data_IF_242288557819
#
_entry.id   IF_242288557819
#
_cell.length_a   1.000
_cell.length_b   1.000
_cell.length_c   1.000
_cell.angle_alpha   90.00
_cell.angle_beta   90.00
_cell.angle_gamma   90.00
#
_symmetry.space_group_name_H-M   'P 1'
#
loop_
_entity.id
_entity.type
_entity.pdbx_description
1 polymer ?
#
# COMPACT_ATOMS: atom_id res chain seq x y z
N UNK A 1 -12.08 11.39 -24.07
CA UNK A 1 -12.48 10.47 -23.96
C UNK A 1 -12.69 9.19 -24.95
N UNK A 2 -12.43 9.22 -25.81
CA UNK A 2 -11.79 7.97 -26.91
C UNK A 2 -11.29 7.71 -26.33
N UNK A 3 -9.71 7.90 -25.75
CA UNK A 3 -8.80 7.51 -25.30
C UNK A 3 -9.55 6.39 -23.73
N UNK A 4 -9.98 6.43 -23.14
CA UNK A 4 -10.77 6.25 -21.81
C UNK A 4 -11.63 4.98 -22.48
N UNK A 5 -12.52 5.44 -23.53
CA UNK A 5 -13.37 4.59 -24.29
C UNK A 5 -12.91 3.03 -24.71
N UNK A 6 -11.46 3.41 -25.46
CA UNK A 6 -10.76 2.51 -26.08
C UNK A 6 -10.24 1.22 -24.76
N UNK A 7 -9.72 2.42 -23.90
CA UNK A 7 -8.95 1.11 -22.68
C UNK A 7 -10.01 0.64 -22.05
N UNK A 8 -11.22 1.40 -22.13
CA UNK A 8 -12.08 0.13 -20.74
C UNK A 8 -12.79 -0.45 -21.62
N UNK A 9 -12.73 -0.39 -23.27
CA UNK A 9 -13.95 -1.92 -24.44
C UNK A 9 -15.15 -1.17 -24.00
N UNK A 10 -15.52 0.22 -24.05
CA UNK A 10 -16.58 0.49 -23.87
C UNK A 10 -17.20 1.89 -25.06
N UNK A 11 -18.06 2.49 -25.20
CA UNK A 11 -18.80 3.62 -25.81
C UNK A 11 -18.46 4.60 -25.09
N UNK A 12 -18.31 5.97 -26.32
CA UNK A 12 -17.79 7.24 -25.67
C UNK A 12 -18.60 7.46 -24.33
N UNK A 13 -19.98 7.23 -24.78
CA UNK A 13 -21.20 8.41 -24.30
C UNK A 13 -21.33 7.68 -22.52
N UNK A 14 -20.88 5.63 -22.43
CA UNK A 14 -20.81 5.06 -21.51
C UNK A 14 -19.29 5.93 -20.41
N UNK A 15 -17.87 5.95 -21.46
CA UNK A 15 -16.85 6.43 -20.93
C UNK A 15 -17.29 7.83 -20.11
N UNK A 16 -18.11 8.86 -21.04
CA UNK A 16 -18.38 9.81 -20.02
C UNK A 16 -19.29 9.91 -18.85
N UNK A 17 -19.93 8.66 -19.07
CA UNK A 17 -21.38 8.58 -18.07
C UNK A 17 -20.42 8.07 -16.82
N UNK A 18 -19.15 6.92 -17.05
CA UNK A 18 -18.74 6.46 -15.99
C UNK A 18 -17.36 7.95 -15.36
N UNK A 19 -17.05 9.03 -16.08
CA UNK A 19 -16.08 9.55 -15.62
C UNK A 19 -16.82 10.32 -14.68
N UNK A 20 -18.27 10.36 -14.94
CA UNK A 20 -18.94 11.56 -14.26
C UNK A 20 -19.49 10.81 -13.29
N UNK A 21 -19.25 9.78 -12.77
CA UNK A 21 -20.13 8.94 -11.63
C UNK A 21 -18.63 8.91 -10.52
N UNK A 22 -17.68 8.82 -11.47
CA UNK A 22 -16.53 8.81 -10.68
C UNK A 22 -16.03 10.17 -9.61
N UNK A 23 -16.63 11.18 -11.14
CA UNK A 23 -16.22 12.81 -10.21
C UNK A 23 -17.50 13.08 -9.36
N UNK A 24 -18.58 12.43 -9.43
CA UNK A 24 -19.42 12.98 -7.93
C UNK A 24 -18.98 12.05 -6.93
N UNK A 25 -18.37 11.24 -7.15
CA UNK A 25 -17.99 10.07 -5.95
C UNK A 25 -16.45 10.41 -4.93
N UNK A 26 -16.11 11.45 -6.12
CA UNK A 26 -14.80 12.31 -5.34
C UNK A 26 -13.51 11.31 -5.62
N UNK A 27 -13.91 10.03 -6.36
CA UNK A 27 -12.45 9.05 -7.16
C UNK A 27 -11.43 10.09 -7.48
N UNK A 28 -12.14 11.01 -8.92
CA UNK A 28 -11.45 11.75 -9.30
C UNK A 28 -11.83 13.93 -9.56
N UNK A 29 -10.35 14.34 -9.83
CA UNK A 29 -10.76 15.67 -9.58
C UNK A 29 -10.72 16.31 -11.39
N UNK A 30 -11.41 17.07 -11.78
CA UNK A 30 -11.55 17.51 -12.62
C UNK A 30 -11.06 19.39 -12.71
N UNK A 31 -9.89 19.71 -13.36
CA UNK A 31 -9.11 20.99 -12.79
C UNK A 31 -10.34 21.82 -14.15
N UNK A 32 -10.47 22.60 -13.38
CA UNK A 32 -11.66 23.37 -13.89
C UNK A 32 -10.91 24.68 -15.20
N UNK A 33 -10.86 24.71 -16.08
CA UNK A 33 -10.08 25.22 -17.65
C UNK A 33 -9.63 23.85 -18.92
N UNK A 34 -8.84 23.12 -17.84
CA UNK A 34 -8.57 21.73 -18.55
C UNK A 34 -9.51 20.55 -19.06
N UNK A 35 -9.51 20.78 -20.47
CA UNK A 35 -10.82 20.08 -20.97
C UNK A 35 -10.08 18.52 -21.27
N UNK A 36 -9.19 18.19 -21.02
CA UNK A 36 -8.34 16.57 -20.85
C UNK A 36 -8.06 16.22 -19.52
N UNK A 37 -7.54 16.82 -18.83
CA UNK A 37 -7.17 16.41 -17.34
C UNK A 37 -8.06 16.08 -16.43
N UNK A 38 -7.22 14.84 -15.71
CA UNK A 38 -8.11 14.10 -14.92
C UNK A 38 -6.90 13.82 -13.83
N UNK A 39 -7.28 13.93 -12.64
CA UNK A 39 -6.39 13.89 -11.51
C UNK A 39 -7.07 12.94 -10.29
N UNK A 40 -5.78 12.00 -10.06
CA UNK A 40 -6.86 10.92 -9.38
C UNK A 40 -6.19 10.99 -7.93
N UNK A 41 -6.32 11.62 -7.16
CA UNK A 41 -6.09 11.26 -5.70
C UNK A 41 -5.44 9.98 -5.37
N UNK A 42 -4.01 10.22 -4.58
CA UNK A 42 -2.71 9.29 -4.21
C UNK A 42 -2.65 8.44 -5.44
N UNK A 43 -2.69 8.81 -6.86
CA UNK A 43 -2.17 8.01 -7.95
C UNK A 43 -0.81 7.97 -7.93
N UNK A 44 -0.69 9.19 -8.01
CA UNK A 44 0.99 9.80 -7.81
C UNK A 44 2.00 8.90 -6.99
N UNK A 45 1.38 9.09 -5.35
CA UNK A 45 1.91 8.11 -4.45
C UNK A 45 2.16 6.54 -4.56
N UNK A 46 0.99 6.18 -5.16
CA UNK A 46 0.94 4.93 -5.78
C UNK A 46 2.22 4.10 -6.56
N UNK A 47 1.64 5.54 -7.42
CA UNK A 47 2.77 4.95 -8.86
C UNK A 47 4.74 5.04 -8.40
N UNK A 48 4.67 5.91 -6.72
CA UNK A 48 5.92 6.14 -6.87
C UNK A 48 6.49 5.26 -5.57
N UNK A 49 5.46 4.40 -4.93
CA UNK A 49 5.71 2.99 -4.18
C UNK A 49 5.81 2.04 -5.39
N UNK A 50 5.05 2.06 -6.58
CA UNK A 50 5.36 0.63 -6.99
C UNK A 50 6.60 0.54 -8.12
N UNK A 51 6.94 1.73 -8.15
CA UNK A 51 8.67 2.48 -8.89
C UNK A 51 9.60 1.89 -8.27
N UNK A 52 9.01 2.18 -6.47
CA UNK A 52 10.14 2.02 -5.51
C UNK A 52 10.22 0.36 -5.14
N UNK A 53 9.49 -0.35 -5.14
CA UNK A 53 9.39 -1.63 -5.49
C UNK A 53 10.13 -2.41 -6.81
N UNK A 54 9.65 -2.15 -7.50
CA UNK A 54 10.55 -2.52 -9.18
C UNK A 54 12.29 -2.44 -8.78
N UNK A 55 11.94 -1.48 -8.00
CA UNK A 55 14.13 -1.24 -7.32
C UNK A 55 14.26 -2.10 -6.49
N UNK A 56 13.69 -2.54 -6.23
CA UNK A 56 14.04 -3.41 -5.13
C UNK A 56 13.70 -3.11 -3.19
N UNK A 57 13.37 -1.47 -3.74
CA UNK A 57 12.48 -1.07 -2.06
C UNK A 57 11.44 -1.54 -1.69
N UNK A 58 10.99 -2.04 -0.13
CA UNK A 58 10.26 -2.21 0.40
C UNK A 58 10.13 -1.47 0.72
N UNK A 59 8.11 -1.51 0.93
CA UNK A 59 7.35 0.00 1.52
C UNK A 59 6.47 -0.58 2.73
N UNK A 60 5.78 0.26 3.34
CA UNK A 60 5.03 -0.35 4.59
C UNK A 60 3.73 -0.91 4.43
N UNK A 61 3.31 -0.54 3.02
CA UNK A 61 2.39 -1.08 2.33
C UNK A 61 2.68 -2.99 2.44
N UNK A 62 3.58 -4.08 2.03
CA UNK A 62 4.40 -5.16 2.09
C UNK A 62 3.80 -5.51 3.45
N UNK A 63 4.15 -4.82 4.56
CA UNK A 63 4.08 -5.44 6.05
C UNK A 63 2.48 -5.09 6.24
N UNK A 64 1.53 -4.13 5.97
CA UNK A 64 0.46 -4.20 6.40
C UNK A 64 -1.19 -4.82 6.15
N UNK A 65 -0.66 -5.68 5.30
CA UNK A 65 -1.71 -6.75 4.58
C UNK A 65 -1.65 -7.89 5.10
N UNK A 66 -2.16 -8.35 6.69
CA UNK A 66 -1.77 -9.63 6.75
C UNK A 66 -2.87 -10.29 6.15
N UNK A 67 -3.67 -10.16 5.36
CA UNK A 67 -4.51 -11.21 4.20
C UNK A 67 -4.01 -11.44 3.34
N UNK A 68 -3.02 -10.34 3.06
CA UNK A 68 -1.97 -10.65 1.42
C UNK A 68 -0.75 -10.39 1.27
N UNK A 69 0.12 -11.20 1.44
CA UNK A 69 1.82 -11.02 1.82
C UNK A 69 2.10 -11.05 0.31
N UNK A 70 2.56 -9.91 -0.15
CA UNK A 70 2.52 -9.84 -1.53
C UNK A 70 3.82 -10.40 -1.32
N UNK A 71 4.79 -11.04 -2.28
CA UNK A 71 6.32 -10.66 -2.40
C UNK A 71 7.21 -9.98 -2.67
N UNK A 72 7.94 -9.79 -1.51
CA UNK A 72 8.63 -8.58 -1.23
C UNK A 72 9.93 -8.45 -2.48
N UNK A 73 10.00 -7.13 -2.89
CA UNK A 73 10.64 -6.85 -4.32
C UNK A 73 12.52 -7.59 -4.33
N UNK A 74 12.43 -7.73 -2.85
CA UNK A 74 14.08 -8.65 -2.92
C UNK A 74 14.42 -9.46 -3.54
N UNK A 75 13.30 -10.82 -3.92
CA UNK A 75 13.51 -11.87 -4.29
C UNK A 75 14.23 -12.78 -3.29
N UNK A 76 13.26 -13.52 -2.54
CA UNK A 76 13.74 -14.84 -1.70
C UNK A 76 15.10 -14.13 -0.75
N UNK A 77 15.20 -13.48 0.38
CA UNK A 77 15.88 -12.86 1.37
C UNK A 77 15.14 -13.61 2.52
N UNK A 78 15.91 -14.98 3.07
CA UNK A 78 15.16 -15.78 3.87
C UNK A 78 14.87 -14.46 5.02
N UNK A 79 13.81 -14.34 5.40
CA UNK A 79 13.67 -14.16 7.12
C UNK A 79 14.02 -14.77 8.06
N UNK A 80 15.34 -13.93 8.60
CA UNK A 80 16.15 -14.25 9.06
C UNK A 80 15.59 -13.36 10.49
N UNK A 81 14.47 -14.60 11.28
CA UNK A 81 14.37 -13.97 12.66
C UNK A 81 14.91 -13.44 13.42
N UNK A 82 15.26 -12.17 13.91
CA UNK A 82 16.56 -12.54 14.76
C UNK A 82 15.79 -12.32 16.63
N UNK A 83 15.44 -13.26 16.57
CA UNK A 83 15.02 -14.25 18.05
C UNK A 83 16.26 -13.71 19.15
N UNK A 84 16.06 -12.17 19.79
CA UNK A 84 16.85 -12.10 20.98
C UNK A 84 16.68 -12.84 22.21
N UNK A 85 17.33 -13.80 22.45
CA UNK A 85 16.99 -14.64 23.78
C UNK A 85 17.30 -13.41 24.88
N UNK A 86 15.99 -13.05 25.42
CA UNK A 86 15.78 -12.48 26.63
C UNK A 86 16.40 -13.76 27.46
N UNK A 87 17.41 -13.93 28.19
CA UNK A 87 18.18 -14.40 29.15
C UNK A 87 16.80 -14.15 30.74
N UNK A 88 16.35 -15.55 31.37
CA UNK A 88 15.51 -15.89 31.63
C UNK A 88 16.16 -14.37 33.05
N UNK A 89 15.59 -13.35 33.12
CA UNK A 89 16.33 -12.91 34.54
C UNK A 89 15.95 -13.83 35.57
N UNK A 90 16.80 -14.00 36.67
CA UNK A 90 17.01 -14.84 37.65
C UNK A 90 15.64 -14.29 38.32
N UNK A 91 14.70 -14.97 38.84
CA UNK A 91 13.51 -14.84 39.17
C UNK A 91 13.47 -15.09 40.65
N UNK A 92 14.14 -14.10 41.08
CA UNK A 92 14.77 -14.29 42.41
C UNK A 92 13.61 -14.07 43.45
N UNK A 93 12.67 -15.62 43.96
CA UNK A 93 11.67 -15.63 44.56
C UNK A 93 11.50 -14.43 45.75
N UNK A 94 10.34 -13.81 45.33
CA UNK A 94 10.24 -12.73 45.94
C UNK A 94 9.34 -13.10 47.35
N UNK A 95 9.52 -14.65 47.87
CA UNK A 95 9.31 -14.68 49.32
C UNK A 95 10.51 -15.27 50.13
N UNK A 96 11.54 -15.34 49.81
CA UNK A 96 12.62 -15.80 50.29
C UNK A 96 12.75 -14.80 52.02
N UNK A 97 12.77 -15.74 52.54
CA UNK A 97 12.30 -15.07 54.36
C UNK A 97 13.73 -15.13 54.72
N UNK A 98 14.61 -14.37 55.40
CA UNK A 98 15.69 -14.18 55.35
C UNK A 98 16.27 -14.64 56.84
N UNK A 99 16.87 -16.03 56.62
CA UNK A 99 17.16 -16.52 57.74
C UNK A 99 18.85 -15.91 58.07
N UNK A 100 18.87 -14.79 58.62
CA UNK A 100 19.95 -14.66 60.12
C UNK A 100 19.23 -13.85 60.90
#
# INVERSE_FOLDING_TARGET
MREIALALDVSDTRAKALVKKLAFEKMIERAAGAQRAITVPGLLERQLLDRMRQMGVVVNDDFAGADRVLPLPQGHLPLVAILEHISDVDAGDPHAIPTY
#
